data_IF_219673860650
#
_entry.id   IF_219673860650
#
_cell.length_a   1.000
_cell.length_b   1.000
_cell.length_c   1.000
_cell.angle_alpha   90.00
_cell.angle_beta   90.00
_cell.angle_gamma   90.00
#
_symmetry.space_group_name_H-M   'P 1'
#
loop_
_entity.id
_entity.type
_entity.pdbx_description
1 polymer ?
#
# COMPACT_ATOMS: atom_id res chain seq x y z
N UNK A 1 -21.91 -21.36 16.35
CA UNK A 1 -21.89 -20.01 16.16
C UNK A 1 -21.76 -19.04 16.79
N UNK A 2 -21.61 -19.31 18.61
CA UNK A 2 -21.22 -18.01 19.42
C UNK A 2 -19.63 -18.02 19.18
N UNK A 3 -18.97 -18.71 19.00
CA UNK A 3 -17.88 -19.55 19.20
C UNK A 3 -16.92 -18.23 17.94
N UNK A 4 -17.44 -18.78 16.86
CA UNK A 4 -16.92 -18.39 16.10
C UNK A 4 -17.18 -16.73 15.74
N UNK A 5 -18.40 -16.09 15.88
CA UNK A 5 -18.46 -15.03 16.58
C UNK A 5 -17.41 -14.39 17.93
N UNK A 6 -17.21 -15.00 18.55
CA UNK A 6 -16.40 -14.52 19.87
C UNK A 6 -15.44 -14.44 19.56
N UNK A 7 -14.39 -15.07 18.92
CA UNK A 7 -13.15 -15.23 17.69
C UNK A 7 -13.32 -14.07 17.20
N UNK A 8 -14.30 -14.29 16.07
CA UNK A 8 -14.00 -12.83 15.11
C UNK A 8 -13.70 -11.28 15.80
N UNK A 9 -15.10 -11.39 17.20
CA UNK A 9 -14.96 -9.97 17.94
C UNK A 9 -13.60 -9.78 18.92
N UNK A 10 -13.10 -11.08 18.77
CA UNK A 10 -11.87 -10.29 19.32
C UNK A 10 -10.67 -10.31 18.53
N UNK A 11 -10.58 -11.01 17.00
CA UNK A 11 -9.76 -10.84 15.74
C UNK A 11 -9.77 -9.11 15.70
N UNK A 12 -11.23 -8.70 15.56
CA UNK A 12 -12.04 -7.11 14.95
C UNK A 12 -11.15 -6.44 16.30
N UNK A 13 -11.92 -6.88 17.87
CA UNK A 13 -10.99 -5.93 18.61
C UNK A 13 -9.13 -5.80 18.53
N UNK A 14 -8.75 -6.48 18.06
CA UNK A 14 -7.13 -6.59 17.79
C UNK A 14 -6.55 -5.43 16.55
N UNK A 15 -7.55 -5.52 15.54
CA UNK A 15 -7.41 -4.82 14.33
C UNK A 15 -7.30 -3.21 14.64
N UNK A 16 -8.76 -3.07 15.51
CA UNK A 16 -9.04 -2.01 15.92
C UNK A 16 -8.34 -1.38 16.57
N UNK A 17 -7.35 -1.80 17.41
CA UNK A 17 -6.63 -1.23 18.94
C UNK A 17 -5.40 -0.10 18.26
N UNK A 18 -4.55 -0.94 16.98
CA UNK A 18 -3.66 0.11 16.52
C UNK A 18 -4.45 0.69 15.54
N UNK A 19 -5.10 0.43 14.57
CA UNK A 19 -6.24 1.48 13.52
C UNK A 19 -6.90 2.97 14.78
N UNK A 20 -7.59 2.08 15.61
CA UNK A 20 -8.39 4.06 16.69
C UNK A 20 -7.16 4.38 17.45
N UNK A 21 -5.98 3.96 17.44
CA UNK A 21 -4.63 4.64 18.20
C UNK A 21 -4.36 5.35 16.86
N UNK A 22 -3.87 5.33 15.56
CA UNK A 22 -3.55 5.94 14.54
C UNK A 22 -4.89 7.46 14.37
N UNK A 23 -5.91 6.97 14.36
CA UNK A 23 -7.40 7.60 14.02
C UNK A 23 -7.27 8.28 15.39
N UNK A 24 -7.30 8.47 16.43
CA UNK A 24 -7.53 9.15 17.51
C UNK A 24 -5.87 10.35 17.42
N UNK A 25 -4.73 9.69 17.54
CA UNK A 25 -3.25 10.44 16.58
C UNK A 25 -3.43 11.87 15.69
N UNK A 26 -4.54 11.12 14.93
CA UNK A 26 -4.63 12.32 13.99
C UNK A 26 -5.82 13.47 14.08
N UNK A 27 -6.70 13.36 15.28
CA UNK A 27 -7.30 13.87 15.52
C UNK A 27 -8.99 13.37 14.93
N UNK A 28 -8.92 11.99 14.45
CA UNK A 28 -10.28 11.54 13.60
C UNK A 28 -11.66 11.09 14.84
N UNK A 29 -12.46 11.90 15.40
CA UNK A 29 -13.45 11.86 16.03
C UNK A 29 -14.14 10.50 15.81
N UNK A 30 -14.69 10.07 16.63
CA UNK A 30 -15.46 8.43 16.37
C UNK A 30 -16.53 8.62 15.71
N UNK A 31 -17.48 10.00 15.61
CA UNK A 31 -18.30 10.02 14.53
C UNK A 31 -18.40 9.90 12.97
N UNK A 32 -17.01 10.78 12.56
CA UNK A 32 -16.45 10.20 11.37
C UNK A 32 -16.10 8.98 11.33
N UNK A 33 -15.16 8.50 11.95
CA UNK A 33 -14.78 6.87 11.60
C UNK A 33 -16.49 6.00 11.53
N UNK A 34 -16.92 5.87 12.21
CA UNK A 34 -18.54 5.50 12.30
C UNK A 34 -19.41 5.58 10.96
N UNK A 35 -19.04 6.87 10.63
CA UNK A 35 -19.92 7.54 9.59
C UNK A 35 -18.98 6.29 8.43
N UNK A 36 -17.62 6.26 7.83
CA UNK A 36 -17.21 5.40 7.20
C UNK A 36 -17.09 4.24 7.39
N UNK A 37 -16.72 3.87 8.66
CA UNK A 37 -17.18 2.31 8.25
C UNK A 37 -19.15 1.56 8.04
N UNK A 38 -19.40 2.88 8.48
CA UNK A 38 -20.86 2.59 7.98
C UNK A 38 -21.11 2.79 6.08
N UNK A 39 -20.20 3.66 6.08
CA UNK A 39 -20.22 3.28 4.46
C UNK A 39 -19.46 2.38 3.78
N UNK A 40 -18.64 2.16 4.21
CA UNK A 40 -17.67 0.58 4.19
C UNK A 40 -18.48 -0.53 3.82
N UNK A 41 -19.28 -0.85 5.09
CA UNK A 41 -20.33 -1.64 5.14
C UNK A 41 -21.73 -2.14 4.54
N UNK A 42 -21.95 -0.69 4.03
CA UNK A 42 -23.27 -0.76 2.72
C UNK A 42 -22.66 -1.05 1.99
N UNK A 43 -21.11 -0.46 1.14
CA UNK A 43 -21.02 -0.63 0.51
C UNK A 43 -20.20 -2.20 -0.11
N UNK A 44 -20.16 -2.99 0.90
CA UNK A 44 -19.35 -4.26 0.68
C UNK A 44 -20.77 -5.67 0.73
N UNK A 45 -21.99 -5.05 1.44
CA UNK A 45 -23.05 -5.68 1.65
C UNK A 45 -23.99 -5.59 -0.03
N UNK A 46 -23.50 -4.40 -0.81
CA UNK A 46 -24.38 -4.20 -2.06
C UNK A 46 -23.50 -4.79 -2.90
N UNK A 47 -21.72 -4.76 -3.24
CA UNK A 47 -21.22 -4.81 -3.85
C UNK A 47 -21.23 -6.51 -4.22
N UNK A 48 -20.78 -7.30 -2.99
CA UNK A 48 -20.52 -8.44 -2.66
C UNK A 48 -20.94 -9.45 -2.55
N UNK A 49 -22.29 -8.92 -1.57
CA UNK A 49 -23.30 -10.26 -0.87
C UNK A 49 -24.76 -10.12 -1.59
N UNK A 50 -24.38 -10.09 -3.42
CA UNK A 50 -25.21 -10.08 -4.03
C UNK A 50 -26.26 -11.90 -4.29
N UNK A 51 -27.11 -11.73 -4.67
CA UNK A 51 -27.50 -13.21 -4.99
C UNK A 51 -27.59 -13.17 -6.69
N UNK A 52 -26.85 -14.11 -7.09
CA UNK A 52 -26.65 -14.62 -8.73
C UNK A 52 -28.14 -14.20 -8.90
N UNK A 53 -28.11 -13.34 -10.70
CA UNK A 53 -29.41 -13.58 -11.34
C UNK A 53 -30.16 -12.51 -10.45
N UNK A 54 -29.75 -11.58 -9.33
CA UNK A 54 -31.14 -11.07 -8.56
C UNK A 54 -29.92 -9.46 -8.21
N UNK A 55 -30.60 -8.23 -8.48
CA UNK A 55 -30.50 -6.70 -8.32
C UNK A 55 -30.33 -6.69 -6.72
N UNK A 56 -29.08 -5.93 -6.19
CA UNK A 56 -28.94 -5.92 -4.73
C UNK A 56 -29.96 -4.83 -4.10
N UNK A 57 -31.21 -5.15 -3.34
CA UNK A 57 -31.95 -3.82 -3.27
C UNK A 57 -31.61 -3.71 -1.65
N UNK A 58 -32.19 -2.14 -1.05
CA UNK A 58 -31.60 -1.44 -0.64
C UNK A 58 -32.40 -2.07 1.24
N UNK A 59 -33.49 -3.21 0.53
CA UNK A 59 -34.17 -3.83 1.95
C UNK A 59 -33.04 -4.94 1.86
N UNK A 60 -32.77 -5.66 1.76
CA UNK A 60 -31.92 -6.73 1.73
C UNK A 60 -30.09 -6.33 1.73
N UNK A 61 -29.97 -5.04 1.82
CA UNK A 61 -28.49 -4.61 1.80
C UNK A 61 -28.87 -4.21 4.15
N UNK A 62 -30.37 -3.53 3.96
CA UNK A 62 -30.59 -3.16 5.09
C UNK A 62 -30.42 -4.35 6.50
N UNK A 63 -31.10 -5.48 5.52
CA UNK A 63 -31.26 -7.14 6.55
C UNK A 63 -29.78 -7.56 6.34
N UNK A 64 -28.73 -7.59 6.17
CA UNK A 64 -27.34 -7.78 5.88
C UNK A 64 -26.63 -6.98 6.78
N UNK A 65 -26.39 -5.71 7.16
CA UNK A 65 -25.71 -4.89 7.66
C UNK A 65 -26.28 -4.41 8.81
N UNK A 66 -27.79 -4.82 9.50
CA UNK A 66 -28.55 -4.48 10.21
C UNK A 66 -29.08 -2.82 10.75
N UNK A 67 -28.74 -2.12 9.68
CA UNK A 67 -29.09 -0.70 9.12
C UNK A 67 -30.47 -0.46 8.73
N UNK A 68 -31.11 0.55 9.52
CA UNK A 68 -32.44 1.24 8.48
C UNK A 68 -32.36 1.39 7.28
N UNK A 69 -33.63 1.20 6.33
CA UNK A 69 -33.00 1.45 4.91
C UNK A 69 -33.21 3.33 4.31
N UNK A 70 -33.34 3.60 5.84
CA UNK A 70 -33.28 4.85 5.26
C UNK A 70 -31.62 5.65 5.51
N UNK A 71 -31.14 5.00 6.41
CA UNK A 71 -29.65 4.97 6.77
C UNK A 71 -28.69 4.59 5.56
N UNK A 72 -29.22 3.18 4.75
CA UNK A 72 -28.42 2.52 3.39
C UNK A 72 -28.73 3.71 2.25
N UNK A 73 -30.14 3.78 2.43
CA UNK A 73 -30.22 4.90 1.55
C UNK A 73 -29.14 6.88 1.41
N UNK A 74 -29.44 6.62 2.73
CA UNK A 74 -28.40 8.03 2.96
C UNK A 74 -27.23 8.25 2.85
N UNK A 75 -26.38 6.77 3.04
CA UNK A 75 -24.91 6.48 2.98
C UNK A 75 -24.53 6.31 1.50
N UNK A 76 -25.26 5.84 0.55
CA UNK A 76 -25.39 5.16 -0.92
C UNK A 76 -25.28 7.18 -1.69
N UNK A 77 -26.26 8.07 -0.98
CA UNK A 77 -25.69 8.91 -1.59
C UNK A 77 -25.17 9.83 -1.17
N UNK A 78 -24.00 9.29 -0.38
CA UNK A 78 -22.69 9.93 -0.17
C UNK A 78 -21.35 9.96 -1.12
N UNK A 79 -20.78 10.46 -1.98
CA UNK A 79 -19.75 10.36 -2.65
C UNK A 79 -19.05 9.65 -2.03
N UNK A 80 -18.39 8.39 -2.92
CA UNK A 80 -17.11 7.47 -2.50
C UNK A 80 -16.01 8.82 -1.74
N UNK A 81 -15.71 7.97 -0.51
CA UNK A 81 -14.53 9.00 0.06
C UNK A 81 -13.20 8.03 -0.58
N UNK A 82 -12.93 9.21 -1.75
CA UNK A 82 -12.10 8.69 -2.41
C UNK A 82 -10.71 9.54 -2.47
N UNK A 83 -9.76 8.73 -2.64
CA UNK A 83 -8.50 9.65 -2.39
C UNK A 83 -7.36 8.93 -3.59
N UNK A 84 -8.11 8.81 -4.96
CA UNK A 84 -7.67 7.89 -5.66
C UNK A 84 -6.19 8.51 -6.97
N UNK A 85 -6.36 10.02 -6.44
CA UNK A 85 -5.38 10.68 -6.93
C UNK A 85 -3.79 10.42 -6.00
N UNK A 86 -4.47 10.48 -4.62
CA UNK A 86 -2.84 10.18 -4.30
C UNK A 86 -1.94 8.87 -3.68
N UNK A 87 -3.04 7.85 -4.48
CA UNK A 87 -2.18 6.21 -4.47
C UNK A 87 -1.74 6.05 -5.75
N UNK A 88 -2.70 6.75 -6.95
CA UNK A 88 -1.87 6.67 -8.05
C UNK A 88 -0.76 7.85 -8.36
N UNK A 89 -0.68 8.91 -7.50
CA UNK A 89 0.44 9.70 -8.15
C UNK A 89 1.85 8.97 -6.99
N UNK A 90 1.54 8.29 -5.85
CA UNK A 90 2.16 7.37 -5.19
C UNK A 90 3.35 6.58 -6.11
N UNK A 91 2.47 5.38 -6.19
CA UNK A 91 2.65 4.44 -7.44
C UNK A 91 3.39 5.18 -8.77
N UNK A 92 3.18 6.52 -8.94
CA UNK A 92 3.89 7.09 -10.56
C UNK A 92 5.21 7.74 -10.15
N UNK A 93 5.79 7.92 -8.52
CA UNK A 93 7.07 8.16 -8.23
C UNK A 93 7.09 7.47 -7.68
N UNK A 94 7.01 6.47 -7.42
CA UNK A 94 7.89 5.06 -7.19
C UNK A 94 8.33 4.40 -8.42
N UNK A 95 7.37 4.20 -9.58
CA UNK A 95 7.95 3.78 -10.36
C UNK A 95 9.46 4.80 -11.56
N UNK A 96 8.88 6.21 -11.08
CA UNK A 96 9.93 6.72 -11.69
C UNK A 96 11.44 6.94 -10.78
N UNK A 97 11.38 6.52 -9.40
CA UNK A 97 12.92 6.21 -9.11
C UNK A 97 12.97 5.04 -9.66
N UNK A 98 12.22 4.27 -9.43
CA UNK A 98 12.94 2.66 -10.17
C UNK A 98 13.53 2.74 -11.97
N UNK A 99 12.65 3.57 -12.69
CA UNK A 99 13.07 3.95 -13.78
C UNK A 99 15.05 4.35 -13.69
N UNK A 100 15.06 5.84 -12.62
CA UNK A 100 15.97 6.10 -12.68
C UNK A 100 17.25 4.85 -12.02
N UNK A 101 16.56 3.89 -11.29
CA UNK A 101 17.63 2.71 -10.85
C UNK A 101 17.72 2.13 -11.95
N UNK A 102 17.26 1.88 -12.60
CA UNK A 102 17.41 0.48 -13.48
C UNK A 102 17.58 0.62 -15.03
N UNK A 103 17.33 1.80 -15.75
CA UNK A 103 17.31 2.17 -17.38
C UNK A 103 18.49 2.72 -17.68
N UNK A 104 19.76 2.36 -18.12
CA UNK A 104 20.85 2.59 -18.56
C UNK A 104 20.67 4.14 -19.06
N UNK A 105 19.59 4.87 -19.66
CA UNK A 105 19.51 5.99 -20.45
C UNK A 105 19.90 7.13 -18.96
N UNK A 106 19.37 6.28 -17.74
CA UNK A 106 19.28 7.87 -16.65
C UNK A 106 20.46 6.98 -15.86
N UNK A 107 21.12 6.22 -16.10
CA UNK A 107 22.40 5.84 -15.89
C UNK A 107 23.69 6.46 -15.97
N UNK A 108 24.73 6.67 -15.46
CA UNK A 108 26.06 6.88 -15.21
C UNK A 108 26.66 5.79 -15.78
N UNK A 109 28.41 6.24 -15.81
CA UNK A 109 28.97 4.93 -16.42
C UNK A 109 29.32 4.33 -15.81
N UNK A 110 28.89 3.93 -14.40
CA UNK A 110 29.48 3.11 -13.36
C UNK A 110 27.76 2.04 -12.80
N UNK A 111 26.86 2.40 -14.01
CA UNK A 111 25.48 1.80 -13.88
C UNK A 111 24.85 2.18 -12.18
N UNK A 112 25.22 3.71 -12.31
CA UNK A 112 24.37 4.47 -10.80
C UNK A 112 23.54 5.46 -11.35
N UNK A 113 22.94 6.03 -10.61
CA UNK A 113 21.60 6.77 -11.26
C UNK A 113 22.58 8.02 -11.37
N UNK A 114 21.91 8.36 -12.63
CA UNK A 114 22.80 9.56 -13.12
C UNK A 114 22.26 10.90 -12.63
N UNK A 115 23.09 12.07 -12.20
CA UNK A 115 22.24 13.19 -12.15
C UNK A 115 21.99 14.23 -12.98
N UNK A 116 20.64 14.04 -12.98
CA UNK A 116 20.06 14.92 -14.19
C UNK A 116 19.85 16.10 -13.93
N UNK A 117 19.96 16.77 -15.65
CA UNK A 117 19.18 18.25 -15.49
C UNK A 117 17.57 18.26 -15.62
N UNK A 118 17.58 19.25 -15.09
CA UNK A 118 15.54 19.24 -15.56
C UNK A 118 15.25 18.83 -16.82
N UNK A 119 15.41 19.80 -17.57
CA UNK A 119 15.57 19.50 -19.16
C UNK A 119 16.82 19.73 -19.95
N UNK A 120 16.61 19.48 -21.01
CA UNK A 120 17.79 19.53 -22.09
C UNK A 120 17.79 18.67 -23.45
N UNK A 121 19.05 18.20 -23.57
CA UNK A 121 18.93 16.82 -24.79
C UNK A 121 19.75 16.08 -23.78
N UNK A 122 19.49 14.91 -24.38
CA UNK A 122 19.71 13.11 -23.67
C UNK A 122 18.93 13.15 -22.58
N UNK A 123 19.64 12.68 -21.64
CA UNK A 123 18.72 12.04 -20.26
C UNK A 123 18.81 13.45 -19.32
N UNK A 124 17.32 13.68 -18.84
CA UNK A 124 17.00 14.57 -18.26
C UNK A 124 15.85 13.89 -17.32
N UNK A 125 15.67 14.82 -16.39
CA UNK A 125 14.46 14.54 -15.33
C UNK A 125 13.29 14.33 -16.06
N UNK A 126 13.25 15.47 -16.90
CA UNK A 126 11.62 15.35 -17.68
C UNK A 126 11.20 14.14 -18.59
N UNK A 127 12.47 13.73 -19.16
CA UNK A 127 12.57 12.93 -19.75
C UNK A 127 12.33 11.57 -19.13
N UNK A 128 12.72 11.04 -17.84
CA UNK A 128 12.47 10.45 -16.94
C UNK A 128 10.71 9.92 -16.58
N UNK A 129 10.13 11.39 -16.12
CA UNK A 129 9.01 11.29 -15.54
C UNK A 129 7.78 11.41 -16.86
N UNK A 130 8.44 11.32 -18.39
CA UNK A 130 7.21 11.02 -19.04
C UNK A 130 7.22 9.31 -19.43
N UNK A 131 8.21 8.75 -19.34
CA UNK A 131 8.40 7.55 -19.43
C UNK A 131 8.27 6.65 -18.45
N UNK A 132 7.94 7.17 -16.86
CA UNK A 132 7.71 6.12 -15.72
C UNK A 132 6.93 6.68 -15.20
N UNK A 133 6.10 7.94 -15.60
CA UNK A 133 5.20 8.44 -14.52
C UNK A 133 3.64 8.39 -15.65
N UNK A 134 3.65 8.57 -16.54
CA UNK A 134 2.73 8.76 -17.83
C UNK A 134 2.61 10.20 -17.65
N UNK A 135 1.10 10.19 -18.46
CA UNK A 135 0.36 12.13 -17.95
C UNK A 135 0.91 12.92 -16.96
N UNK A 136 1.58 12.61 -16.30
CA UNK A 136 1.89 13.89 -15.07
C UNK A 136 2.67 14.29 -15.64
N UNK A 137 2.79 15.71 -15.48
CA UNK A 137 3.76 16.90 -15.42
C UNK A 137 5.15 16.83 -14.51
N UNK A 138 6.17 17.08 -15.43
CA UNK A 138 7.17 16.84 -14.73
C UNK A 138 7.78 17.41 -12.81
N UNK A 139 7.24 18.59 -13.28
CA UNK A 139 7.21 19.60 -11.75
C UNK A 139 6.47 18.65 -10.56
N UNK A 140 5.25 18.16 -11.26
CA UNK A 140 4.78 17.51 -9.96
C UNK A 140 4.88 16.45 -9.28
N UNK A 141 5.74 15.57 -10.11
CA UNK A 141 6.57 14.42 -9.86
C UNK A 141 8.10 15.04 -8.82
N UNK A 142 8.46 16.10 -9.47
CA UNK A 142 10.00 16.97 -9.05
C UNK A 142 9.18 17.16 -7.50
N UNK A 143 7.96 17.72 -7.63
CA UNK A 143 7.79 18.68 -6.04
C UNK A 143 7.44 17.38 -5.05
N UNK A 144 6.93 16.24 -5.64
CA UNK A 144 6.59 15.04 -4.74
C UNK A 144 7.79 14.26 -4.44
N UNK A 145 8.50 13.92 -5.13
CA UNK A 145 9.83 13.27 -4.73
C UNK A 145 10.95 14.11 -3.78
N UNK A 146 10.90 15.47 -3.81
CA UNK A 146 11.31 16.39 -3.47
C UNK A 146 10.77 16.30 -2.26
N UNK A 147 9.46 16.47 -1.75
CA UNK A 147 8.49 16.79 -0.69
C UNK A 147 9.06 15.14 0.07
N UNK A 148 9.30 14.09 -0.24
CA UNK A 148 9.12 12.95 0.42
C UNK A 148 10.81 12.80 0.23
N UNK A 149 11.61 13.67 0.04
CA UNK A 149 13.20 13.26 0.63
C UNK A 149 13.58 12.19 -0.12
N UNK A 150 13.22 12.00 -1.33
CA UNK A 150 14.17 10.97 -2.27
C UNK A 150 14.45 11.81 -3.30
N UNK A 151 14.63 12.56 -3.25
CA UNK A 151 15.52 13.48 -4.25
C UNK A 151 16.15 15.14 -3.84
N UNK A 152 17.08 15.68 -4.35
CA UNK A 152 17.85 16.77 -3.93
C UNK A 152 17.77 17.70 -4.89
N UNK A 153 17.90 18.50 -4.74
CA UNK A 153 18.23 19.98 -6.06
C UNK A 153 19.55 20.30 -5.84
N UNK A 154 20.33 20.23 -6.65
CA UNK A 154 21.77 20.85 -6.27
C UNK A 154 22.21 22.50 -6.84
N UNK A 155 22.88 23.12 -6.11
CA UNK A 155 22.96 24.46 -6.60
C UNK A 155 22.93 24.83 -7.94
N UNK A 156 23.82 23.97 -9.05
CA UNK A 156 23.66 24.24 -10.15
C UNK A 156 21.79 23.88 -11.01
N UNK A 157 21.21 23.47 -10.09
CA UNK A 157 19.77 23.19 -10.40
C UNK A 157 19.55 21.61 -10.96
N UNK A 158 20.44 20.99 -10.91
CA UNK A 158 20.45 19.29 -11.64
C UNK A 158 19.99 18.48 -9.99
N UNK A 159 19.76 17.87 -10.38
CA UNK A 159 18.31 16.89 -9.52
C UNK A 159 19.37 15.06 -9.25
N UNK A 160 19.51 15.24 -8.05
CA UNK A 160 20.12 13.89 -7.31
C UNK A 160 19.37 13.00 -7.12
N UNK A 161 19.25 11.41 -7.39
CA UNK A 161 18.84 10.40 -6.46
C UNK A 161 19.59 10.12 -5.35
N UNK A 162 18.54 10.36 -4.02
CA UNK A 162 18.80 9.96 -3.09
C UNK A 162 18.51 9.09 -1.92
N UNK A 163 17.74 8.21 -2.17
CA UNK A 163 16.81 6.90 -2.35
C UNK A 163 16.70 5.76 -3.46
N UNK A 164 17.26 4.58 -3.19
CA UNK A 164 16.95 3.82 -4.45
C UNK A 164 15.53 3.20 -4.46
N UNK A 165 15.17 2.98 -3.49
CA UNK A 165 13.46 2.49 -3.38
C UNK A 165 12.59 3.67 -2.70
N UNK A 166 11.60 3.71 -3.35
CA UNK A 166 10.54 4.75 -2.89
C UNK A 166 10.00 4.41 -1.31
N UNK A 167 11.01 5.22 -0.30
CA UNK A 167 10.90 5.15 1.18
C UNK A 167 10.20 6.38 1.98
N UNK A 168 8.81 6.26 1.73
CA UNK A 168 7.95 7.38 2.31
C UNK A 168 9.04 8.18 3.57
N UNK A 169 9.04 8.69 3.32
CA UNK A 169 10.08 9.84 4.51
C UNK A 169 9.38 11.14 4.45
N UNK A 170 8.26 11.37 5.44
CA UNK A 170 7.71 12.60 5.81
C UNK A 170 6.48 13.45 4.91
N UNK A 171 6.00 12.28 4.86
CA UNK A 171 4.29 13.43 5.37
C UNK A 171 3.93 12.23 5.88
N UNK A 172 2.93 12.83 6.71
CA UNK A 172 1.61 11.76 7.70
C UNK A 172 1.16 11.48 6.49
N UNK A 173 0.18 12.39 5.89
CA UNK A 173 -0.76 12.18 4.29
C UNK A 173 0.36 10.42 3.59
N UNK A 174 0.99 10.04 3.73
CA UNK A 174 1.65 8.88 2.60
C UNK A 174 2.17 7.78 4.04
N UNK A 175 2.73 7.72 5.18
CA UNK A 175 2.35 6.80 5.82
C UNK A 175 0.80 6.53 6.10
N UNK A 176 -0.04 6.76 6.03
CA UNK A 176 -1.49 6.71 6.21
C UNK A 176 -1.65 6.58 4.76
N UNK A 177 -1.27 6.35 3.65
CA UNK A 177 -1.74 5.44 2.49
C UNK A 177 -1.19 4.58 2.55
N UNK A 178 0.24 4.09 2.92
CA UNK A 178 1.00 2.83 3.25
C UNK A 178 -0.11 2.04 4.63
N UNK A 179 -0.75 2.31 5.36
CA UNK A 179 -1.31 1.58 5.70
C UNK A 179 -2.82 1.53 5.53
N UNK A 180 -3.46 2.07 4.50
CA UNK A 180 -4.36 2.35 3.68
C UNK A 180 -4.37 0.93 3.29
N UNK A 181 -3.33 0.83 2.28
CA UNK A 181 -3.13 0.02 1.06
C UNK A 181 -2.36 -1.20 1.56
N UNK A 182 -1.63 -1.52 2.72
CA UNK A 182 -0.72 -2.51 2.88
C UNK A 182 -1.34 -3.37 3.57
N UNK A 183 -2.35 -2.48 4.94
CA UNK A 183 -3.52 -3.29 6.00
C UNK A 183 -4.35 -3.81 5.20
N UNK A 184 -4.87 -3.17 3.84
CA UNK A 184 -5.76 -3.76 3.26
C UNK A 184 -5.69 -5.10 2.27
N UNK A 185 -4.67 -5.05 1.88
CA UNK A 185 -3.32 -6.18 0.70
C UNK A 185 -3.33 -7.48 2.07
N UNK A 186 -2.98 -7.00 3.35
CA UNK A 186 -3.05 -7.92 3.81
C UNK A 186 -4.11 -9.02 4.73
N UNK A 187 -4.81 -7.94 4.87
CA UNK A 187 -6.29 -8.44 5.23
C UNK A 187 -7.22 -9.18 4.31
N UNK A 188 -7.35 -8.88 2.97
CA UNK A 188 -6.80 -9.88 1.79
C UNK A 188 -6.49 -11.15 0.94
N UNK A 189 -5.41 -10.80 1.67
CA UNK A 189 -4.34 -12.14 1.51
C UNK A 189 -4.90 -13.18 2.77
N UNK A 190 -5.63 -12.66 4.01
CA UNK A 190 -6.10 -13.52 5.11
C UNK A 190 -7.64 -14.20 4.56
N UNK A 191 -8.12 -13.00 4.13
CA UNK A 191 -9.58 -13.88 3.96
C UNK A 191 -9.44 -14.32 2.70
N UNK A 192 -9.00 -14.19 1.25
CA UNK A 192 -8.98 -15.34 0.45
C UNK A 192 -8.22 -16.68 1.09
N UNK A 193 -7.22 -16.66 1.84
CA UNK A 193 -7.03 -18.43 2.37
C UNK A 193 -7.46 -18.77 3.66
N UNK A 194 -8.88 -17.66 4.33
CA UNK A 194 -9.75 -18.21 5.05
C UNK A 194 -11.01 -19.32 4.20
N UNK A 195 -10.36 -18.75 2.50
CA UNK A 195 -11.88 -19.56 1.92
C UNK A 195 -11.75 -20.44 0.88
N UNK A 196 -10.38 -20.44 0.03
CA UNK A 196 -9.95 -21.15 -0.46
C UNK A 196 -9.47 -22.19 0.00
N UNK A 197 -9.41 -23.46 -0.86
CA UNK A 197 -8.49 -24.84 -1.05
C UNK A 197 -6.91 -24.53 -0.36
N UNK A 198 -6.66 -25.43 0.22
CA UNK A 198 -4.89 -25.18 1.27
C UNK A 198 -3.88 -24.75 0.31
N UNK A 199 -4.39 -25.64 -1.30
CA UNK A 199 -3.04 -25.55 -2.13
C UNK A 199 -3.39 -24.22 -2.92
N UNK A 200 -4.31 -23.70 -2.96
CA UNK A 200 -4.48 -22.47 -3.88
C UNK A 200 -4.51 -21.29 -2.82
N UNK A 201 -4.19 -21.22 -1.51
CA UNK A 201 -3.84 -20.15 -0.73
C UNK A 201 -2.30 -19.76 -1.25
N UNK A 202 -2.49 -18.28 -0.76
CA UNK A 202 -1.29 -17.25 -0.48
C UNK A 202 -0.46 -17.29 0.23
N UNK A 203 1.07 -17.34 -0.30
CA UNK A 203 1.47 -17.52 0.56
C UNK A 203 1.82 -16.19 1.74
N UNK A 204 1.29 -16.51 2.97
CA UNK A 204 1.57 -16.21 4.66
C UNK A 204 1.93 -16.53 5.61
N UNK A 205 3.34 -16.35 6.06
CA UNK A 205 4.00 -16.47 7.01
C UNK A 205 4.41 -15.62 8.36
N UNK A 206 4.70 -15.87 9.13
CA UNK A 206 5.13 -15.01 10.27
C UNK A 206 6.18 -15.91 10.99
N UNK A 207 7.39 -15.74 11.63
CA UNK A 207 8.08 -15.84 12.56
C UNK A 207 8.38 -14.43 13.48
N UNK A 208 7.44 -15.70 14.90
CA UNK A 208 7.90 -14.75 15.91
C UNK A 208 8.16 -15.56 17.20
N UNK A 209 8.97 -15.16 18.19
CA UNK A 209 9.52 -15.71 19.18
C UNK A 209 9.19 -14.38 20.53
N UNK A 210 8.39 -15.07 21.98
CA UNK A 210 7.84 -14.21 22.77
C UNK A 210 8.74 -13.73 23.77
N UNK A 211 10.61 -14.23 23.34
CA UNK A 211 11.05 -14.32 24.54
C UNK A 211 12.89 -14.04 24.29
N UNK A 212 12.96 -12.85 23.37
CA UNK A 212 13.68 -12.62 23.02
C UNK A 212 14.84 -11.39 23.79
N UNK A 213 15.95 -11.18 24.67
CA UNK A 213 16.88 -10.31 25.19
C UNK A 213 16.64 -8.76 24.18
N UNK A 214 16.38 -7.72 24.79
CA UNK A 214 16.33 -6.42 24.22
C UNK A 214 17.63 -6.08 23.09
N UNK A 215 19.05 -7.04 23.33
CA UNK A 215 19.81 -6.77 23.01
C UNK A 215 20.31 -7.32 21.64
N UNK A 216 19.44 -8.34 21.01
CA UNK A 216 18.99 -9.17 20.13
C UNK A 216 17.98 -8.28 18.87
N UNK A 217 17.11 -7.34 19.26
CA UNK A 217 16.34 -6.73 18.43
C UNK A 217 17.40 -5.92 17.40
N UNK A 218 18.26 -5.11 17.50
CA UNK A 218 19.16 -4.41 16.98
C UNK A 218 19.73 -5.16 15.44
N UNK A 219 20.06 -6.45 15.83
CA UNK A 219 20.65 -7.38 14.98
C UNK A 219 19.63 -7.67 13.74
N UNK A 220 18.45 -8.22 14.56
CA UNK A 220 17.48 -8.67 14.04
C UNK A 220 16.46 -8.32 12.97
N UNK A 221 16.73 -6.36 13.52
CA UNK A 221 16.09 -5.23 12.52
C UNK A 221 17.19 -5.22 11.26
N UNK A 222 18.45 -5.37 11.76
CA UNK A 222 19.67 -5.33 10.69
C UNK A 222 19.68 -6.46 10.26
N UNK A 223 19.09 -8.00 10.17
CA UNK A 223 19.05 -8.87 9.28
C UNK A 223 17.79 -8.57 8.43
N UNK A 224 16.80 -8.17 9.16
CA UNK A 224 15.67 -8.82 8.62
C UNK A 224 15.56 -6.85 7.41
N UNK A 225 16.19 -6.12 7.46
CA UNK A 225 16.56 -5.28 6.23
C UNK A 225 17.30 -5.60 4.99
N UNK A 226 18.48 -6.49 5.65
CA UNK A 226 19.27 -6.52 4.88
C UNK A 226 18.49 -7.66 3.61
N UNK A 227 17.94 -8.75 4.30
CA UNK A 227 17.17 -9.89 3.45
C UNK A 227 16.44 -9.52 2.85
N UNK A 228 15.44 -8.61 3.57
CA UNK A 228 14.00 -8.06 2.95
C UNK A 228 14.13 -7.27 1.87
N UNK A 229 15.21 -6.07 2.10
CA UNK A 229 15.92 -5.48 1.03
C UNK A 229 16.26 -6.57 -0.31
N UNK A 230 17.00 -7.22 -0.36
CA UNK A 230 17.65 -8.16 -1.20
C UNK A 230 16.47 -9.03 -2.08
N UNK A 231 15.34 -9.18 -0.96
CA UNK A 231 14.04 -10.76 -1.81
C UNK A 231 13.55 -9.72 -2.37
N UNK A 232 13.21 -8.36 -1.83
CA UNK A 232 12.18 -7.82 -2.52
C UNK A 232 12.97 -6.73 -4.03
N UNK A 233 14.49 -6.66 -4.29
CA UNK A 233 15.02 -6.27 -5.23
C UNK A 233 14.99 -7.91 -6.43
N UNK A 234 15.07 -8.65 -6.14
CA UNK A 234 15.35 -9.69 -6.59
C UNK A 234 13.61 -10.33 -6.91
N UNK A 235 12.70 -9.63 -6.55
CA UNK A 235 11.69 -10.17 -6.98
C UNK A 235 10.96 -8.88 -8.20
N UNK A 236 11.54 -8.12 -7.82
CA UNK A 236 10.97 -6.70 -8.35
C UNK A 236 11.77 -6.94 -9.81
N UNK A 237 12.85 -6.99 -10.06
CA UNK A 237 13.53 -7.60 -11.24
C UNK A 237 12.94 -8.85 -12.10
N UNK A 238 12.18 -9.66 -11.50
CA UNK A 238 11.59 -10.19 -12.19
C UNK A 238 10.02 -9.65 -12.38
N UNK A 239 9.56 -9.20 -11.84
CA UNK A 239 7.85 -8.12 -11.91
C UNK A 239 8.07 -7.49 -12.62
N UNK A 240 9.07 -6.63 -12.98
CA UNK A 240 9.26 -5.48 -14.05
C UNK A 240 9.46 -6.49 -15.41
N UNK A 241 9.64 -7.29 -15.68
CA UNK A 241 9.49 -8.06 -16.63
C UNK A 241 8.49 -8.75 -17.14
N UNK A 242 7.60 -8.80 -15.92
CA UNK A 242 6.26 -9.37 -17.04
C UNK A 242 5.11 -8.05 -16.78
N UNK A 243 5.33 -6.92 -15.92
CA UNK A 243 4.46 -5.49 -16.13
C UNK A 243 4.46 -5.47 -17.55
N UNK A 244 2.95 -5.19 -18.05
CA UNK A 244 2.59 -4.72 -19.57
C UNK A 244 2.73 -3.20 -19.73
N UNK A 245 3.00 -2.83 -18.40
CA UNK A 245 3.37 -0.95 -18.35
C UNK A 245 4.51 -0.87 -18.47
N UNK A 246 5.76 -1.57 -18.14
CA UNK A 246 6.95 -1.70 -18.31
C UNK A 246 7.45 -2.23 -19.23
N UNK A 247 6.81 -3.16 -19.54
CA UNK A 247 7.61 -4.34 -21.45
C UNK A 247 6.22 -4.39 -22.07
N UNK A 248 5.77 -3.75 -22.79
CA UNK A 248 4.42 -3.74 -23.54
C UNK A 248 4.12 -4.89 -24.46
N UNK A 249 5.74 -6.22 -24.71
CA UNK A 249 5.10 -6.99 -25.93
C UNK A 249 5.16 -8.27 -24.76
N UNK A 250 4.84 -8.23 -23.49
CA UNK A 250 4.37 -9.26 -22.58
C UNK A 250 3.26 -9.85 -22.80
N UNK A 251 3.23 -10.99 -23.47
CA UNK A 251 1.68 -11.57 -24.05
C UNK A 251 0.62 -11.86 -22.54
N UNK A 252 -0.73 -12.35 -22.46
CA UNK A 252 -1.42 -12.75 -21.90
C UNK A 252 -3.12 -12.25 -21.26
N UNK A 253 -3.82 -12.87 -20.60
CA UNK A 253 -4.95 -12.23 -20.57
C UNK A 253 -5.76 -11.85 -19.11
N UNK A 254 -6.63 -11.22 -19.01
CA UNK A 254 -6.84 -10.30 -17.77
C UNK A 254 -5.54 -9.36 -17.42
N UNK A 255 -5.78 -8.56 -16.46
CA UNK A 255 -5.11 -7.53 -15.69
C UNK A 255 -5.28 -7.71 -14.24
N UNK A 256 -4.00 -7.85 -13.36
CA UNK A 256 -4.18 -8.53 -12.38
C UNK A 256 -2.95 -7.19 -11.44
N UNK A 257 -3.34 -6.87 -10.20
CA UNK A 257 -2.41 -6.42 -8.84
C UNK A 257 -1.70 -7.37 -8.24
N UNK A 258 -0.60 -7.53 -7.82
CA UNK A 258 0.31 -8.63 -7.21
C UNK A 258 1.55 -7.84 -6.75
N UNK A 259 1.78 -8.37 -5.66
CA UNK A 259 3.31 -7.67 -5.00
C UNK A 259 3.34 -8.45 -3.44
N UNK A 260 4.28 -8.19 -3.01
CA UNK A 260 4.93 -8.91 -1.70
C UNK A 260 5.37 -7.79 -0.98
N UNK A 261 4.63 -7.45 0.62
CA UNK A 261 4.74 -7.15 1.38
C UNK A 261 5.64 -7.60 2.62
N UNK A 262 6.81 -6.78 2.81
CA UNK A 262 7.84 -7.44 4.29
C UNK A 262 7.58 -6.63 5.15
N UNK A 263 7.20 -6.90 6.23
CA UNK A 263 7.32 -5.58 7.85
C UNK A 263 8.20 -6.38 8.64
N UNK A 264 8.24 -5.72 9.58
CA UNK A 264 9.20 -5.73 11.02
C UNK A 264 8.34 -5.41 11.78
N UNK A 265 8.10 -6.04 12.87
CA UNK A 265 7.58 -5.66 14.52
C UNK A 265 8.06 -6.41 15.53
N UNK A 266 7.41 -5.30 16.54
CA UNK A 266 8.20 -5.07 17.98
C UNK A 266 7.53 -4.94 18.80
N UNK A 267 7.22 -5.37 19.86
CA UNK A 267 6.30 -4.92 20.98
C UNK A 267 6.83 -5.56 22.60
N UNK A 268 6.72 -4.44 23.39
CA UNK A 268 6.97 -5.32 24.44
C UNK A 268 5.79 -5.67 25.28
N UNK A 269 6.24 -7.14 25.67
CA UNK A 269 5.27 -8.27 26.20
C UNK A 269 4.69 -7.88 27.75
N UNK A 270 4.21 -7.76 28.55
CA UNK A 270 3.42 -7.02 30.20
C UNK A 270 3.47 -8.28 30.18
N UNK A 271 3.99 -8.22 31.81
CA UNK A 271 3.64 -9.81 32.86
C UNK A 271 2.72 -10.55 33.13
N UNK A 272 1.47 -9.18 32.56
CA UNK A 272 -0.02 -9.69 32.04
C UNK A 272 -0.47 -10.22 31.31
N UNK A 273 0.90 -10.47 30.21
CA UNK A 273 0.34 -11.18 28.38
C UNK A 273 1.07 -12.63 28.59
N UNK A 274 1.41 -13.15 29.72
CA UNK A 274 1.93 -14.42 29.95
C UNK A 274 0.82 -15.54 30.07
#
# INVERSE_FOLDING_TARGET
MDEVKQVLGYAVQKLLYPLIRILLRNGMPFGTFAELAKWVYVDVATQEFRIEGKKQTDSRVSVLTGLSRKEVKLVKEKPVPSDVGTVERYNRAARVINGWVQDRTFQDGWCEPAILPMEGEGATFSLLVNQYSGDVPARAILDELLRVNAISRLKDGRIRLLQRAYIPQTSETDKLNILGTDVAFLIATIDHNLICEPQDAYFQRKLAYNNLPVEALPELNRLTKEHGQALLEQLNEWLVQQDRDANPEVKGTGRKQAGVGIYFFEQDISESDQ
#
